data_IF_304447409372
#
_entry.id   IF_304447409372
#
_cell.length_a   1.000
_cell.length_b   1.000
_cell.length_c   1.000
_cell.angle_alpha   90.00
_cell.angle_beta   90.00
_cell.angle_gamma   90.00
#
_symmetry.space_group_name_H-M   'P 1'
#
loop_
_entity.id
_entity.type
_entity.pdbx_description
1 polymer ?
#
# COMPACT_ATOMS: atom_id res chain seq x y z
N UNK A 1 -14.27 6.12 -8.90
CA UNK A 1 -12.66 5.37 -7.49
C UNK A 1 -12.30 4.43 -8.77
N UNK A 2 -12.35 3.84 -9.81
CA UNK A 2 -11.27 3.57 -10.86
C UNK A 2 -10.35 3.63 -11.24
N UNK A 3 -10.66 5.46 -11.66
CA UNK A 3 -9.39 6.20 -12.52
C UNK A 3 -8.09 6.72 -11.62
N UNK A 4 -8.47 6.52 -10.51
CA UNK A 4 -6.99 6.58 -9.90
C UNK A 4 -5.97 5.48 -9.72
N UNK A 5 -6.66 4.35 -9.49
CA UNK A 5 -6.08 3.23 -10.36
C UNK A 5 -4.69 3.08 -11.24
N UNK A 6 -5.35 3.71 -12.39
CA UNK A 6 -4.78 3.72 -13.63
C UNK A 6 -3.59 4.54 -13.54
N UNK A 7 -3.69 5.80 -12.55
CA UNK A 7 -2.51 6.79 -12.53
C UNK A 7 -1.77 6.59 -11.75
N UNK A 8 -1.84 5.42 -10.56
CA UNK A 8 -1.02 4.96 -10.03
C UNK A 8 0.38 3.62 -10.78
N UNK A 9 -0.97 3.27 -11.71
CA UNK A 9 0.03 1.94 -12.32
C UNK A 9 0.73 2.85 -13.40
N UNK A 10 0.71 4.07 -14.29
CA UNK A 10 1.37 4.96 -14.75
C UNK A 10 2.57 5.36 -14.01
N UNK A 11 2.37 5.73 -12.97
CA UNK A 11 3.74 6.82 -11.98
C UNK A 11 4.85 5.22 -11.97
N UNK A 12 4.06 4.04 -11.85
CA UNK A 12 5.60 3.02 -11.05
C UNK A 12 5.54 2.21 -12.26
N UNK A 13 5.80 2.67 -13.88
CA UNK A 13 6.11 2.32 -14.95
C UNK A 13 7.18 3.08 -15.24
N UNK A 14 7.78 4.14 -14.91
CA UNK A 14 8.69 4.66 -15.31
C UNK A 14 9.98 4.49 -14.73
N UNK A 15 11.52 3.91 -15.15
CA UNK A 15 12.00 3.65 -15.06
C UNK A 15 12.61 4.02 -14.06
N UNK A 16 13.21 3.83 -13.01
CA UNK A 16 14.03 4.32 -11.83
C UNK A 16 15.67 4.11 -12.24
N UNK A 17 16.27 4.86 -12.71
CA UNK A 17 17.95 4.58 -12.95
C UNK A 17 18.11 4.23 -11.39
N UNK A 18 19.26 3.03 -11.18
CA UNK A 18 19.80 2.71 -9.87
C UNK A 18 21.43 3.43 -10.16
N UNK A 19 21.79 4.41 -9.01
CA UNK A 19 22.72 4.66 -9.09
C UNK A 19 23.42 3.88 -7.71
N UNK A 20 24.13 2.98 -7.44
CA UNK A 20 24.85 2.02 -6.18
C UNK A 20 26.52 3.43 -6.15
N UNK A 21 26.54 3.73 -4.54
CA UNK A 21 27.41 3.25 -4.12
C UNK A 21 27.71 3.93 -2.52
N UNK A 22 27.85 3.29 -1.92
CA UNK A 22 27.54 3.66 -0.07
C UNK A 22 29.13 3.86 0.52
N UNK A 23 29.67 5.24 1.06
CA UNK A 23 30.49 5.09 1.78
C UNK A 23 29.98 6.30 3.04
N UNK A 24 30.06 6.04 4.19
CA UNK A 24 30.20 6.84 5.45
C UNK A 24 29.06 7.43 5.76
N UNK A 25 28.43 7.18 7.42
CA UNK A 25 28.53 8.07 8.25
C UNK A 25 27.61 9.34 7.96
N UNK A 26 26.83 9.34 8.33
CA UNK A 26 25.66 10.73 8.84
C UNK A 26 24.10 9.85 8.71
N UNK A 27 23.35 9.68 9.71
CA UNK A 27 21.80 8.97 9.76
C UNK A 27 21.58 11.46 9.94
N UNK A 28 19.52 11.26 9.43
CA UNK A 28 19.33 11.31 8.23
C UNK A 28 18.38 12.24 7.84
N UNK A 29 18.47 11.77 6.46
CA UNK A 29 17.80 12.97 5.90
C UNK A 29 16.47 12.34 5.10
N UNK A 30 14.96 12.44 5.89
CA UNK A 30 13.91 12.06 5.45
C UNK A 30 13.72 12.87 4.11
N UNK A 31 12.98 12.25 2.89
CA UNK A 31 12.48 12.98 1.70
C UNK A 31 11.84 13.94 2.37
N UNK A 32 11.80 15.36 2.18
CA UNK A 32 10.99 16.48 2.53
C UNK A 32 9.78 16.00 1.95
N UNK A 33 8.90 15.96 2.97
CA UNK A 33 7.57 16.06 2.37
C UNK A 33 7.17 17.54 1.74
N UNK A 34 6.62 17.31 0.69
CA UNK A 34 6.29 18.97 0.14
C UNK A 34 5.39 20.09 1.19
N UNK A 35 6.01 20.83 1.53
CA UNK A 35 5.34 21.90 2.09
C UNK A 35 3.75 21.93 2.35
N UNK A 36 3.27 20.87 2.81
CA UNK A 36 1.74 21.25 2.65
C UNK A 36 1.43 23.15 3.48
N UNK A 37 0.29 23.45 2.22
CA UNK A 37 0.50 25.05 3.25
C UNK A 37 -0.74 24.47 4.18
N UNK A 38 -0.33 25.32 5.22
CA UNK A 38 -1.02 25.56 6.61
C UNK A 38 -2.38 25.57 6.45
N UNK A 39 -2.81 26.13 5.56
CA UNK A 39 -4.89 26.59 5.10
C UNK A 39 -4.56 24.84 4.81
N UNK A 40 -4.22 24.18 3.97
CA UNK A 40 -4.75 22.89 3.45
C UNK A 40 -5.21 22.18 4.62
N UNK A 41 -3.51 21.97 5.34
CA UNK A 41 -3.47 21.55 6.55
C UNK A 41 -4.63 21.53 7.46
N UNK A 42 -5.28 22.71 7.72
CA UNK A 42 -6.11 23.06 8.99
C UNK A 42 -7.77 22.68 7.89
N UNK A 43 -8.11 22.87 7.04
CA UNK A 43 -8.85 22.22 6.42
C UNK A 43 -9.17 20.81 6.60
N UNK A 44 -8.28 19.89 5.80
CA UNK A 44 -8.01 18.35 6.28
C UNK A 44 -8.30 18.23 8.11
N UNK A 45 -7.59 18.80 8.62
CA UNK A 45 -8.08 18.57 10.17
C UNK A 45 -9.99 18.55 10.34
N UNK A 46 -10.18 19.51 9.98
CA UNK A 46 -11.45 20.00 10.31
C UNK A 46 -11.95 18.86 9.24
N UNK A 47 -12.58 18.61 8.47
CA UNK A 47 -13.03 17.53 7.79
C UNK A 47 -12.77 15.93 8.13
N UNK A 48 -11.44 15.86 8.53
CA UNK A 48 -11.00 14.60 9.71
C UNK A 48 -12.54 14.18 10.50
N UNK A 49 -11.82 15.27 11.66
CA UNK A 49 -13.05 15.92 12.47
C UNK A 49 -14.65 15.49 12.53
N UNK A 50 -15.05 16.17 11.25
CA UNK A 50 -16.37 16.07 11.24
C UNK A 50 -16.53 14.78 10.68
N UNK A 51 -16.01 13.88 9.89
CA UNK A 51 -15.73 12.68 9.11
C UNK A 51 -15.98 11.38 10.57
N UNK A 52 -15.39 12.18 11.41
CA UNK A 52 -15.62 11.15 12.78
C UNK A 52 -16.37 11.39 14.00
N UNK A 53 -17.00 12.74 13.32
CA UNK A 53 -18.34 13.25 14.52
C UNK A 53 -17.19 13.54 15.25
N UNK A 54 -16.45 14.14 15.66
CA UNK A 54 -15.96 14.54 16.86
C UNK A 54 -15.85 16.06 16.69
N UNK A 55 -16.06 16.82 17.80
CA UNK A 55 -16.00 18.35 17.93
C UNK A 55 -14.45 19.03 18.54
N UNK A 56 -13.70 17.91 18.77
CA UNK A 56 -12.37 18.76 19.19
C UNK A 56 -11.68 16.75 19.04
N UNK A 57 -10.31 17.36 18.53
CA UNK A 57 -8.88 16.01 18.42
C UNK A 57 -9.33 15.79 20.28
N UNK A 58 -9.28 14.44 19.88
CA UNK A 58 -8.51 13.47 21.52
C UNK A 58 -7.94 13.30 21.96
N UNK A 59 -7.62 13.83 23.61
CA UNK A 59 -6.72 13.15 24.08
C UNK A 59 -5.90 12.17 24.19
N UNK A 60 -4.56 12.30 23.39
CA UNK A 60 -3.89 10.76 23.15
C UNK A 60 -3.57 9.56 24.94
N UNK A 61 -3.90 9.05 25.29
CA UNK A 61 -3.81 7.51 25.99
C UNK A 61 -2.21 7.88 26.95
N UNK A 62 -1.53 8.05 26.17
CA UNK A 62 -0.26 7.97 25.58
C UNK A 62 -0.06 7.31 25.16
N UNK A 63 1.20 6.65 25.10
CA UNK A 63 2.07 5.56 23.67
C UNK A 63 1.43 4.13 24.15
N UNK A 64 1.29 3.59 23.16
CA UNK A 64 0.58 1.88 23.21
C UNK A 64 2.12 1.21 24.00
N UNK A 65 1.91 0.08 24.51
CA UNK A 65 2.74 -0.77 25.23
C UNK A 65 3.92 -0.82 23.94
N UNK A 66 5.20 -1.36 24.26
CA UNK A 66 5.60 -1.99 23.32
C UNK A 66 5.32 -3.24 22.73
N UNK A 67 4.76 -3.77 22.93
CA UNK A 67 4.32 -5.32 22.79
C UNK A 67 3.40 -5.21 21.46
N UNK A 68 2.27 -4.38 21.89
CA UNK A 68 1.15 -3.73 21.03
C UNK A 68 1.76 -3.35 19.96
N UNK A 69 3.19 -2.04 19.91
CA UNK A 69 3.54 -1.68 18.82
C UNK A 69 3.78 -3.04 18.11
N UNK A 70 4.73 -4.14 18.55
CA UNK A 70 5.17 -4.83 17.97
C UNK A 70 4.28 -6.17 17.03
N UNK A 71 3.47 -6.51 17.75
CA UNK A 71 2.48 -7.47 17.50
C UNK A 71 1.77 -6.44 16.14
N UNK A 72 1.60 -5.03 16.13
CA UNK A 72 0.63 -4.41 14.83
C UNK A 72 1.44 -5.01 13.51
N UNK A 73 3.53 -4.26 13.44
CA UNK A 73 4.04 -3.75 12.98
C UNK A 73 4.22 -5.88 12.22
N UNK A 74 4.36 -6.73 13.33
CA UNK A 74 4.29 -8.49 12.64
C UNK A 74 3.24 -8.24 11.81
N UNK A 75 2.30 -7.95 12.32
CA UNK A 75 0.67 -8.56 11.40
C UNK A 75 0.65 -7.81 10.20
N UNK A 76 1.32 -6.31 10.16
CA UNK A 76 1.14 -6.01 8.80
C UNK A 76 2.53 -6.15 8.14
N UNK A 77 3.33 -6.84 8.58
CA UNK A 77 4.37 -7.59 7.41
C UNK A 77 3.75 -8.98 6.92
N UNK A 78 3.51 -9.90 7.82
CA UNK A 78 2.10 -10.45 7.39
C UNK A 78 1.17 -10.67 6.52
N UNK A 79 0.65 -9.75 6.07
CA UNK A 79 -0.08 -9.30 4.96
C UNK A 79 0.14 -9.12 3.64
N UNK A 80 1.62 -9.20 3.55
CA UNK A 80 2.62 -8.97 2.45
C UNK A 80 3.10 -10.72 1.77
N UNK A 81 2.56 -11.76 1.90
CA UNK A 81 3.09 -12.92 1.80
C UNK A 81 1.38 -13.71 1.51
N UNK A 82 1.30 -14.13 0.16
CA UNK A 82 0.21 -15.75 -0.67
C UNK A 82 -1.20 -14.75 -0.62
N UNK A 83 -1.55 -14.49 -2.01
CA UNK A 83 -1.44 -16.26 -2.58
C UNK A 83 -1.20 -15.62 -4.28
N UNK A 84 -0.34 -16.19 -5.08
CA UNK A 84 0.08 -16.34 -5.89
C UNK A 84 -0.55 -17.56 -6.93
N UNK A 85 -0.76 -18.54 -6.47
CA UNK A 85 -0.51 -20.33 -6.49
C UNK A 85 -2.43 -20.61 -6.80
N UNK A 86 -3.33 -19.50 -6.68
CA UNK A 86 -4.74 -20.17 -6.48
C UNK A 86 -4.94 -19.68 -8.37
N UNK A 87 -4.57 -19.09 -8.57
CA UNK A 87 -4.63 -18.07 -10.38
C UNK A 87 -3.66 -18.49 -11.66
N UNK A 88 -2.50 -19.29 -10.92
CA UNK A 88 -2.00 -20.07 -11.89
C UNK A 88 -2.48 -21.53 -11.62
N UNK A 89 -3.18 -22.31 -11.04
CA UNK A 89 -3.89 -23.43 -10.77
C UNK A 89 -5.45 -23.35 -12.14
N UNK A 90 -5.96 -21.49 -11.82
CA UNK A 90 -7.41 -21.51 -11.93
C UNK A 90 -6.99 -21.43 -13.90
N UNK A 91 -5.90 -20.76 -13.95
CA UNK A 91 -5.08 -20.89 -15.64
C UNK A 91 -5.02 -22.11 -16.25
N UNK A 92 -4.27 -22.93 -15.58
CA UNK A 92 -3.57 -24.25 -16.28
C UNK A 92 -5.55 -24.76 -16.39
N UNK A 93 -6.07 -25.03 -15.15
CA UNK A 93 -7.39 -25.72 -15.40
C UNK A 93 -8.32 -25.34 -16.73
N UNK A 94 -8.41 -23.68 -17.16
CA UNK A 94 -9.27 -23.73 -18.04
C UNK A 94 -8.31 -23.81 -19.36
N UNK A 95 -7.55 -23.75 -19.14
CA UNK A 95 -6.03 -24.12 -20.85
C UNK A 95 -6.85 -25.57 -20.90
N UNK A 96 -6.94 -26.64 -19.84
CA UNK A 96 -6.54 -27.96 -19.84
C UNK A 96 -8.22 -28.00 -20.26
N UNK A 97 -9.61 -27.66 -20.28
CA UNK A 97 -10.94 -27.74 -20.24
C UNK A 97 -10.81 -27.30 -22.11
N UNK A 98 -10.45 -25.90 -22.54
CA UNK A 98 -10.49 -25.73 -23.73
C UNK A 98 -9.75 -26.73 -24.44
N UNK A 99 -8.11 -26.96 -24.23
CA UNK A 99 -7.77 -28.72 -24.86
C UNK A 99 -8.81 -29.49 -24.87
N UNK A 100 -9.57 -29.90 -23.95
CA UNK A 100 -10.29 -31.22 -24.18
C UNK A 100 -11.52 -30.96 -24.93
N UNK A 101 -12.12 -30.06 -25.15
CA UNK A 101 -13.38 -29.51 -26.07
C UNK A 101 -12.86 -29.89 -27.54
N UNK A 102 -11.66 -29.34 -28.22
CA UNK A 102 -11.01 -29.57 -29.19
C UNK A 102 -10.93 -31.42 -30.17
N UNK A 103 -10.77 -31.48 -28.77
CA UNK A 103 -9.99 -33.32 -29.40
C UNK A 103 -11.28 -34.26 -29.69
N UNK A 104 -12.28 -33.58 -29.30
CA UNK A 104 -14.14 -34.19 -29.59
C UNK A 104 -14.67 -33.84 -30.54
N UNK A 105 -14.22 -33.28 -31.80
CA UNK A 105 -15.16 -33.10 -32.90
C UNK A 105 -16.49 -34.17 -33.15
N UNK A 106 -17.93 -34.00 -32.35
CA UNK A 106 -18.85 -34.68 -32.92
C UNK A 106 -18.95 -34.61 -34.47
#
# INVERSE_FOLDING_TARGET
MRAWLVLCAALALAPSRPRAAATAVAEPAAPAAPAAEPARLEHIKTQILAKLGLTSRPTPLGAPPRDVVRQILARAADTHTERPHEEEHSMREIIAIAHRDIEYPA
#
